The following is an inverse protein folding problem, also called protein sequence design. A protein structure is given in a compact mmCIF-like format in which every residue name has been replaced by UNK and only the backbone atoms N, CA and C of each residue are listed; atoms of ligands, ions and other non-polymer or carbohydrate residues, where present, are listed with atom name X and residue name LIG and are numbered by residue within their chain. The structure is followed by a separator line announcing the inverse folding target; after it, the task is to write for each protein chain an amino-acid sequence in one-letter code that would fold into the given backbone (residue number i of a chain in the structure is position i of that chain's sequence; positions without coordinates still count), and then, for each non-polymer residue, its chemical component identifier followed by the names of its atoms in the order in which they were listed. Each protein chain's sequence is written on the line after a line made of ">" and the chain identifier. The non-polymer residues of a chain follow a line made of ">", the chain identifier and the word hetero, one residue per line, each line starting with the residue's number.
data_IF_737448531935
#
_entry.id   IF_737448531935
#
_cell.length_a   1.000
_cell.length_b   1.000
_cell.length_c   1.000
_cell.angle_alpha   90.00
_cell.angle_beta   90.00
_cell.angle_gamma   90.00
#
_symmetry.space_group_name_H-M   'P 1'
#
loop_
_entity.id
_entity.type
_entity.pdbx_description
1 polymer ?
#
# COMPACT_ATOMS: atom_id res chain seq x y z
N UNK A 1 16.68 -46.90 -53.21
CA UNK A 1 15.24 -47.00 -52.80
C UNK A 1 15.22 -46.71 -51.23
N UNK A 2 14.98 -45.75 -50.74
CA UNK A 2 14.81 -46.11 -49.36
C UNK A 2 13.51 -46.76 -48.80
N UNK A 3 13.59 -47.68 -47.90
CA UNK A 3 12.98 -48.83 -47.00
C UNK A 3 11.62 -47.56 -46.23
N UNK A 4 10.91 -48.10 -46.70
CA UNK A 4 9.30 -47.57 -45.98
C UNK A 4 9.37 -47.63 -44.79
N UNK A 5 9.76 -48.19 -44.25
CA UNK A 5 10.33 -48.66 -42.73
C UNK A 5 11.10 -47.89 -42.00
N UNK A 6 12.01 -47.06 -42.78
CA UNK A 6 12.81 -46.17 -42.32
C UNK A 6 11.91 -44.64 -42.30
N UNK A 7 10.98 -44.60 -42.91
CA UNK A 7 10.62 -43.23 -43.29
C UNK A 7 9.11 -43.30 -42.00
N UNK A 8 8.35 -44.18 -42.24
CA UNK A 8 7.70 -44.37 -40.87
C UNK A 8 8.12 -44.36 -39.47
N UNK A 9 9.76 -44.54 -39.16
CA UNK A 9 10.75 -44.23 -37.85
C UNK A 9 10.72 -42.72 -38.29
N UNK A 10 11.03 -42.17 -39.30
CA UNK A 10 11.42 -40.80 -39.22
C UNK A 10 10.54 -39.88 -38.71
N UNK A 11 8.82 -40.21 -39.58
CA UNK A 11 8.02 -39.46 -38.69
C UNK A 11 7.72 -39.67 -37.47
N UNK A 12 7.58 -40.84 -36.95
CA UNK A 12 7.15 -41.13 -35.02
C UNK A 12 7.99 -40.31 -34.45
N UNK A 13 9.38 -40.27 -34.85
CA UNK A 13 10.09 -39.48 -34.29
C UNK A 13 9.66 -37.68 -34.25
N UNK A 14 9.52 -37.47 -35.73
CA UNK A 14 9.35 -35.91 -35.50
C UNK A 14 7.84 -35.63 -34.55
N UNK A 15 6.61 -36.90 -34.83
CA UNK A 15 5.78 -36.61 -34.16
C UNK A 15 5.87 -36.59 -32.45
N UNK A 16 6.72 -37.29 -32.01
CA UNK A 16 7.18 -37.33 -30.57
C UNK A 16 8.10 -36.04 -30.28
N UNK A 17 9.17 -35.41 -31.18
CA UNK A 17 9.52 -33.95 -30.59
C UNK A 17 8.70 -33.30 -30.80
N UNK A 18 8.06 -33.23 -31.53
CA UNK A 18 6.95 -32.17 -32.09
C UNK A 18 5.75 -32.05 -30.56
N UNK A 19 5.35 -33.16 -29.86
CA UNK A 19 4.59 -33.15 -28.48
C UNK A 19 5.49 -33.16 -27.36
N UNK A 20 6.60 -33.22 -27.10
CA UNK A 20 7.58 -33.36 -26.02
C UNK A 20 8.13 -31.79 -26.52
N UNK A 21 8.43 -31.29 -27.29
CA UNK A 21 8.09 -29.22 -27.45
C UNK A 21 6.56 -28.57 -26.98
N UNK A 22 5.73 -29.22 -27.33
CA UNK A 22 4.49 -28.62 -26.95
C UNK A 22 4.26 -29.19 -25.60
N UNK A 23 4.61 -30.09 -25.12
CA UNK A 23 4.56 -29.74 -23.62
C UNK A 23 5.33 -29.22 -22.42
N UNK A 24 6.29 -29.08 -22.96
CA UNK A 24 7.83 -28.03 -22.29
C UNK A 24 7.36 -26.81 -22.35
N UNK A 25 6.95 -26.63 -23.92
CA UNK A 25 5.75 -24.94 -24.01
C UNK A 25 4.95 -24.46 -23.05
N UNK A 26 3.99 -25.89 -22.51
CA UNK A 26 2.77 -25.76 -21.96
C UNK A 26 3.00 -25.51 -20.45
N UNK A 27 4.44 -26.40 -20.27
CA UNK A 27 5.08 -26.10 -19.05
C UNK A 27 5.35 -24.83 -17.86
N UNK A 28 6.02 -24.51 -19.23
CA UNK A 28 6.88 -22.56 -19.36
C UNK A 28 5.46 -21.81 -19.18
N UNK A 29 4.46 -21.94 -19.35
CA UNK A 29 3.22 -21.29 -19.44
C UNK A 29 2.67 -20.89 -18.25
N UNK A 30 2.94 -22.65 -17.66
CA UNK A 30 2.07 -22.76 -16.51
C UNK A 30 2.88 -22.19 -15.30
N UNK A 31 4.06 -22.35 -15.46
CA UNK A 31 5.00 -21.68 -14.29
C UNK A 31 5.09 -19.89 -14.08
N UNK A 32 4.67 -19.27 -15.55
CA UNK A 32 4.57 -17.74 -15.54
C UNK A 32 3.25 -17.30 -14.97
N UNK A 33 1.70 -18.23 -15.26
CA UNK A 33 1.12 -18.28 -14.15
C UNK A 33 0.73 -17.41 -12.81
N UNK A 34 1.67 -17.83 -12.36
CA UNK A 34 1.84 -18.52 -10.34
C UNK A 34 2.38 -17.00 -10.45
N UNK A 35 3.16 -15.73 -11.54
CA UNK A 35 3.84 -15.27 -10.93
C UNK A 35 2.36 -13.90 -10.76
N UNK A 36 1.44 -13.84 -11.08
CA UNK A 36 0.44 -12.46 -11.28
C UNK A 36 -0.58 -12.54 -10.04
N UNK A 37 -0.01 -12.90 -8.92
CA UNK A 37 -1.43 -13.14 -7.85
C UNK A 37 -0.61 -12.36 -6.58
N UNK A 38 0.18 -11.75 -6.39
CA UNK A 38 0.78 -10.82 -4.76
C UNK A 38 -0.32 -9.71 -4.97
N UNK A 39 -1.32 -9.57 -4.62
CA UNK A 39 -1.78 -8.31 -3.93
C UNK A 39 -0.95 -7.08 -3.59
N UNK A 40 -0.31 -6.55 -4.11
CA UNK A 40 0.49 -5.38 -3.77
C UNK A 40 -0.63 -4.57 -3.23
N UNK A 41 -1.19 -4.74 -1.91
CA UNK A 41 -1.41 -3.32 -1.54
C UNK A 41 -0.60 -2.22 -1.51
N UNK A 42 -0.71 -1.31 -2.06
CA UNK A 42 0.03 0.42 -2.23
C UNK A 42 -0.78 0.80 -1.12
N UNK A 43 0.58 0.85 0.34
CA UNK A 43 0.41 1.31 1.27
C UNK A 43 1.09 2.85 0.82
N UNK A 44 0.19 3.88 0.69
CA UNK A 44 0.26 5.03 1.10
C UNK A 44 0.90 5.42 2.12
N UNK A 45 1.84 5.88 2.17
CA UNK A 45 2.26 6.74 4.08
C UNK A 45 2.45 7.98 3.71
N UNK A 46 1.17 8.12 4.30
CA UNK A 46 0.85 9.44 5.23
C UNK A 46 1.83 9.68 6.68
N UNK A 47 2.41 10.88 7.03
CA UNK A 47 3.24 10.50 7.97
C UNK A 47 4.02 12.27 8.26
N UNK A 48 3.85 12.75 9.40
CA UNK A 48 4.28 14.07 9.90
C UNK A 48 5.73 14.28 9.56
N UNK A 49 5.97 15.69 9.26
CA UNK A 49 7.04 15.91 9.41
C UNK A 49 8.27 15.82 10.36
N UNK A 50 7.84 16.04 10.87
CA UNK A 50 7.86 16.40 12.57
C UNK A 50 7.47 14.75 13.66
N UNK A 51 8.31 14.43 13.95
CA UNK A 51 7.47 13.07 15.33
C UNK A 51 6.44 13.90 16.23
N UNK A 52 5.42 13.38 15.88
CA UNK A 52 4.17 13.58 16.95
C UNK A 52 4.97 13.54 18.51
N UNK A 53 4.46 14.90 19.42
CA UNK A 53 4.94 15.14 20.57
C UNK A 53 3.66 14.36 21.49
N UNK A 54 3.15 13.10 21.39
CA UNK A 54 2.95 12.21 22.04
C UNK A 54 1.08 12.48 22.38
N UNK A 55 1.03 14.05 22.31
CA UNK A 55 -0.87 14.13 22.56
C UNK A 55 -1.82 14.04 21.43
N UNK A 56 -2.06 12.95 21.34
CA UNK A 56 -3.87 13.24 20.57
C UNK A 56 -4.69 13.69 20.71
N UNK A 57 -5.62 14.64 20.81
CA UNK A 57 -7.10 14.58 21.13
C UNK A 57 -7.93 14.55 20.29
N UNK A 58 -8.98 13.69 21.07
CA UNK A 58 -10.43 13.13 20.47
C UNK A 58 -11.16 14.09 21.02
N UNK A 59 -11.99 14.46 20.02
CA UNK A 59 -13.30 15.61 20.42
C UNK A 59 -14.42 14.18 20.18
N UNK A 60 -15.63 14.48 21.13
CA UNK A 60 -16.36 13.62 21.42
C UNK A 60 -17.02 13.60 20.16
N UNK A 61 -17.97 12.61 19.75
CA UNK A 61 -19.22 12.64 18.70
C UNK A 61 -18.53 13.07 17.60
N UNK A 62 -16.63 13.53 16.92
CA UNK A 62 -16.82 13.66 15.92
C UNK A 62 -15.39 12.81 15.88
N UNK A 63 -15.05 12.26 14.21
CA UNK A 63 -13.67 11.98 13.98
C UNK A 63 -12.71 12.67 13.69
N UNK A 64 -12.57 13.86 14.14
CA UNK A 64 -11.57 14.97 14.04
C UNK A 64 -10.68 14.46 15.35
N UNK A 65 -9.46 14.76 14.53
CA UNK A 65 -8.40 13.87 15.92
C UNK A 65 -7.08 15.19 15.59
N UNK A 66 -6.88 15.84 17.05
CA UNK A 66 -5.64 16.93 16.87
C UNK A 66 -4.19 16.80 17.11
N UNK A 67 -2.99 16.89 16.75
CA UNK A 67 -1.81 16.44 16.92
C UNK A 67 -1.09 17.75 17.01
N UNK A 68 0.03 17.93 18.18
CA UNK A 68 1.08 19.06 18.00
C UNK A 68 2.50 18.17 17.46
N UNK A 69 2.99 18.66 16.42
CA UNK A 69 4.16 17.64 16.02
C UNK A 69 5.80 18.76 17.33
N UNK A 70 6.53 18.05 17.16
CA UNK A 70 8.09 18.23 18.03
C UNK A 70 8.15 19.90 17.69
N UNK A 71 7.91 20.36 16.42
CA UNK A 71 8.53 21.77 15.66
C UNK A 71 7.51 22.53 16.30
N UNK A 72 6.32 22.23 16.80
CA UNK A 72 5.06 23.32 16.71
C UNK A 72 4.28 23.69 15.94
N UNK A 73 3.70 22.52 15.25
CA UNK A 73 2.98 22.22 14.13
C UNK A 73 1.66 21.71 14.84
N UNK A 74 0.53 22.58 14.29
CA UNK A 74 -0.75 22.17 15.04
C UNK A 74 -1.33 20.94 13.61
N UNK A 75 -1.52 20.25 13.71
CA UNK A 75 -2.05 19.34 12.59
C UNK A 75 -3.46 19.08 13.36
N UNK A 76 -4.89 18.35 12.09
CA UNK A 76 -5.69 18.21 11.66
C UNK A 76 -6.51 16.96 11.28
N UNK A 77 -6.91 15.83 11.91
CA UNK A 77 -7.26 14.72 10.81
C UNK A 77 -9.00 14.93 11.27
N UNK A 78 -10.00 14.64 9.76
CA UNK A 78 -11.24 15.07 10.19
C UNK A 78 -11.55 13.69 9.49
N UNK A 79 -10.79 12.58 9.76
CA UNK A 79 -11.44 11.12 8.76
C UNK A 79 -10.56 10.01 9.98
N UNK A 80 -10.44 10.39 11.48
CA UNK A 80 -10.70 9.06 12.31
C UNK A 80 -8.65 9.35 12.38
N UNK A 81 -8.24 10.01 11.60
CA UNK A 81 -6.18 9.88 11.40
C UNK A 81 -6.29 9.21 10.15
N UNK A 82 -6.99 8.99 9.50
CA UNK A 82 -6.34 8.72 8.00
C UNK A 82 -6.07 9.74 6.91
N UNK A 83 -5.97 10.76 7.14
CA UNK A 83 -5.34 12.04 6.24
C UNK A 83 -5.13 13.46 7.50
N UNK A 84 -4.47 14.25 7.39
CA UNK A 84 -3.45 15.07 8.14
C UNK A 84 -3.59 16.11 7.44
N UNK A 85 -4.26 17.65 8.07
CA UNK A 85 -4.23 19.07 7.40
C UNK A 85 -3.14 19.62 8.82
N UNK A 86 -2.53 20.87 8.01
CA UNK A 86 -2.21 21.87 9.06
C UNK A 86 -3.73 22.62 8.86
N UNK A 87 -3.67 23.10 10.61
CA UNK A 87 -4.72 23.82 10.81
C UNK A 87 -4.66 25.09 10.81
N UNK A 88 -5.87 25.40 10.36
CA UNK A 88 -5.34 27.12 9.58
C UNK A 88 -5.87 28.08 11.13
N UNK A 89 -4.75 28.99 10.29
CA UNK A 89 -5.10 30.16 11.40
C UNK A 89 -4.53 29.97 12.86
N UNK A 90 -3.38 28.81 12.90
CA UNK A 90 -2.49 28.53 14.18
C UNK A 90 -1.04 29.06 12.96
N UNK A 91 -0.20 29.78 13.48
CA UNK A 91 1.18 29.93 12.42
C UNK A 91 1.96 28.73 13.04
N UNK A 92 2.78 28.19 11.82
CA UNK A 92 3.83 27.23 11.58
C UNK A 92 4.79 27.51 12.58
N UNK A 93 5.17 26.47 13.83
CA UNK A 93 6.03 26.52 14.52
C UNK A 93 6.58 26.87 15.89
N UNK A 94 4.77 27.82 16.16
CA UNK A 94 4.50 28.56 16.98
C UNK A 94 4.02 27.57 18.73
N UNK A 95 3.14 26.50 18.09
CA UNK A 95 2.62 26.05 19.57
C UNK A 95 3.44 25.52 20.41
N UNK A 96 3.47 25.56 21.40
CA UNK A 96 3.68 25.56 22.47
C UNK A 96 3.60 24.23 23.32
N UNK A 97 1.59 24.43 23.16
CA UNK A 97 0.88 23.34 23.94
C UNK A 97 -0.33 22.82 23.19
N UNK A 98 -1.02 22.17 23.41
CA UNK A 98 -2.38 21.67 22.78
C UNK A 98 -2.93 20.81 23.65
N UNK A 99 -4.10 21.94 24.53
CA UNK A 99 -4.48 21.77 25.84
C UNK A 99 -6.11 21.23 25.37
N UNK A 100 -6.76 20.08 25.46
CA UNK A 100 -8.29 20.08 25.91
C UNK A 100 -9.02 21.12 26.82
N UNK A 101 -9.91 21.77 26.54
CA UNK A 101 -10.76 22.57 27.26
C UNK A 101 -11.71 21.94 28.16
N UNK A 102 -11.36 22.06 29.83
CA UNK A 102 -12.14 21.59 30.65
C UNK A 102 -13.93 20.77 30.41
N UNK A 103 -14.20 22.44 30.21
CA UNK A 103 -15.64 22.08 30.40
C UNK A 103 -16.69 22.23 29.16
N UNK A 104 -15.31 21.66 27.97
CA UNK A 104 -16.17 21.93 26.58
C UNK A 104 -15.83 20.51 25.84
N UNK A 105 -16.23 19.69 25.27
CA UNK A 105 -16.22 18.65 24.50
C UNK A 105 -15.23 18.92 23.02
N UNK A 106 -15.63 19.89 22.68
CA UNK A 106 -15.47 20.80 21.05
C UNK A 106 -14.10 21.48 20.94
N UNK A 107 -13.36 22.33 22.23
CA UNK A 107 -12.44 23.24 21.78
C UNK A 107 -11.25 22.88 22.75
N UNK A 108 -10.09 23.50 22.00
CA UNK A 108 -8.90 23.32 22.17
C UNK A 108 -7.93 24.62 22.41
N UNK A 109 -7.11 25.07 23.03
CA UNK A 109 -6.31 26.07 22.84
C UNK A 109 -4.60 25.44 22.82
N UNK A 110 -4.09 26.20 21.92
CA UNK A 110 -2.99 26.21 21.65
C UNK A 110 -1.41 27.36 21.91
#
# INVERSE_FOLDING_TARGET
>A
MANKSVYSEIYTIKIKLKRMLILLLLGIICLTLEAQGRDIVEVERWGFEHSPAQNFIYFKESDSVLNLDLSGNVWISNNAGIDWDLISGVPKNTAAALIKHTFSEDRVSF
#
